data_IF_538778054774
#
_entry.id   IF_538778054774
#
_cell.length_a   1.000
_cell.length_b   1.000
_cell.length_c   1.000
_cell.angle_alpha   90.00
_cell.angle_beta   90.00
_cell.angle_gamma   90.00
#
_symmetry.space_group_name_H-M   'P 1'
#
loop_
_entity.id
_entity.type
_entity.pdbx_description
1 polymer ?
#
# COMPACT_ATOMS: atom_id res chain seq x y z
N UNK A 1 -28.57 -22.36 -20.36
CA UNK A 1 -27.62 -22.27 -21.32
C UNK A 1 -27.23 -20.87 -21.37
N UNK A 2 -28.31 -20.09 -21.75
CA UNK A 2 -28.17 -18.51 -21.75
C UNK A 2 -27.75 -17.74 -21.01
N UNK A 3 -28.29 -18.22 -19.72
CA UNK A 3 -28.25 -17.41 -18.29
C UNK A 3 -26.85 -17.75 -17.23
N UNK A 4 -25.86 -19.10 -18.02
CA UNK A 4 -24.39 -19.07 -17.88
C UNK A 4 -23.55 -18.51 -18.50
N UNK A 5 -24.10 -18.25 -19.87
CA UNK A 5 -23.11 -17.19 -20.84
C UNK A 5 -23.21 -15.77 -20.23
N UNK A 6 -24.99 -15.17 -19.86
CA UNK A 6 -24.51 -14.15 -19.59
C UNK A 6 -23.80 -13.82 -17.99
N UNK A 7 -23.91 -14.68 -17.38
CA UNK A 7 -22.91 -14.27 -15.92
C UNK A 7 -21.50 -14.67 -16.59
N UNK A 8 -20.98 -15.19 -16.93
CA UNK A 8 -19.67 -15.27 -17.56
C UNK A 8 -19.57 -13.96 -18.47
N UNK A 9 -20.11 -13.46 -18.91
CA UNK A 9 -20.24 -12.16 -19.85
C UNK A 9 -20.27 -10.71 -18.79
N UNK A 10 -20.64 -10.73 -17.91
CA UNK A 10 -21.29 -10.17 -16.74
C UNK A 10 -19.56 -10.14 -16.08
N UNK A 11 -19.21 -11.36 -15.59
CA UNK A 11 -17.73 -11.36 -14.82
C UNK A 11 -16.76 -10.80 -15.81
N UNK A 12 -16.91 -11.14 -16.99
CA UNK A 12 -15.25 -10.69 -17.69
C UNK A 12 -15.64 -9.27 -17.91
N UNK A 13 -16.26 -8.06 -17.71
CA UNK A 13 -16.84 -6.58 -18.27
C UNK A 13 -16.62 -6.45 -16.90
N UNK A 14 -16.82 -6.88 -15.41
CA UNK A 14 -16.23 -6.24 -13.95
C UNK A 14 -15.15 -6.58 -14.08
N UNK A 15 -14.00 -7.31 -14.65
CA UNK A 15 -12.60 -7.78 -14.42
C UNK A 15 -12.08 -6.63 -15.40
N UNK A 16 -12.61 -6.65 -16.47
CA UNK A 16 -11.96 -5.40 -17.27
C UNK A 16 -12.47 -4.14 -16.69
N UNK A 17 -13.29 -3.62 -16.19
CA UNK A 17 -13.88 -2.38 -15.81
C UNK A 17 -12.19 -2.31 -14.81
N UNK A 18 -12.59 -2.99 -13.42
CA UNK A 18 -11.52 -3.58 -12.57
C UNK A 18 -9.89 -3.11 -13.04
N UNK A 19 -9.16 -4.05 -13.79
CA UNK A 19 -8.33 -3.87 -14.38
C UNK A 19 -8.34 -2.21 -15.07
N UNK A 20 -9.20 -1.85 -15.68
CA UNK A 20 -9.35 -0.85 -16.12
C UNK A 20 -8.87 0.35 -15.26
N UNK A 21 -9.72 0.38 -13.97
CA UNK A 21 -9.82 1.17 -13.15
C UNK A 21 -8.29 0.92 -12.32
N UNK A 22 -7.74 0.13 -11.64
CA UNK A 22 -6.31 0.13 -11.33
C UNK A 22 -5.77 0.24 -12.17
N UNK A 23 -5.33 0.36 -13.78
CA UNK A 23 -4.54 1.08 -14.49
C UNK A 23 -4.55 2.52 -14.81
N UNK A 24 -5.27 3.11 -14.43
CA UNK A 24 -5.69 4.87 -14.96
C UNK A 24 -5.15 5.02 -13.47
N UNK A 25 -6.29 4.56 -12.40
CA UNK A 25 -5.59 5.25 -10.97
C UNK A 25 -4.10 5.01 -10.09
N UNK A 26 -3.87 3.58 -10.41
CA UNK A 26 -2.35 3.46 -10.08
C UNK A 26 -1.12 3.22 -11.16
N UNK A 27 -1.44 3.66 -12.12
CA UNK A 27 -0.25 4.09 -12.92
C UNK A 27 0.87 4.24 -12.57
N UNK A 28 0.99 5.63 -12.19
CA UNK A 28 2.21 5.86 -11.57
C UNK A 28 3.11 4.68 -10.48
N UNK A 29 2.07 4.32 -9.38
CA UNK A 29 2.21 3.26 -8.28
C UNK A 29 3.19 2.11 -9.38
N UNK A 30 2.28 1.76 -10.06
CA UNK A 30 2.61 0.09 -10.88
C UNK A 30 4.04 0.95 -11.65
N UNK A 31 3.87 1.91 -12.28
CA UNK A 31 5.74 2.03 -12.55
C UNK A 31 6.45 2.33 -12.77
N UNK A 32 6.52 2.70 -10.94
CA UNK A 32 7.26 2.59 -9.99
C UNK A 32 8.09 1.06 -9.33
N UNK A 33 6.68 0.55 -9.50
CA UNK A 33 7.03 -1.00 -9.51
C UNK A 33 7.88 -1.46 -10.26
N UNK A 34 7.44 -1.66 -12.01
CA UNK A 34 8.61 -1.77 -13.04
C UNK A 34 9.45 -1.20 -13.03
N UNK A 35 9.80 -0.34 -12.19
CA UNK A 35 10.78 0.37 -12.79
C UNK A 35 12.26 0.03 -11.69
N UNK A 36 11.70 -0.09 -10.33
CA UNK A 36 12.29 -0.71 -8.87
C UNK A 36 12.69 -2.37 -8.79
N UNK A 37 11.98 -3.03 -9.81
CA UNK A 37 11.73 -4.56 -9.23
C UNK A 37 12.50 -5.08 -10.95
N UNK A 38 13.82 -5.32 -10.99
CA UNK A 38 14.12 -6.16 -12.27
C UNK A 38 13.56 -7.08 -12.67
N UNK A 39 12.55 -7.82 -11.76
CA UNK A 39 12.30 -9.37 -11.69
C UNK A 39 10.80 -9.28 -12.39
N UNK A 40 10.39 -7.77 -12.49
CA UNK A 40 8.86 -7.54 -12.80
C UNK A 40 8.90 -7.41 -14.58
N UNK A 41 8.70 -8.85 -15.14
CA UNK A 41 8.19 -8.40 -16.85
C UNK A 41 7.20 -8.74 -16.93
N UNK A 42 6.31 -8.00 -16.43
CA UNK A 42 4.74 -7.16 -17.29
C UNK A 42 4.19 -6.37 -16.47
N UNK A 43 3.25 -5.87 -16.79
CA UNK A 43 2.36 -5.00 -16.55
C UNK A 43 1.32 -5.56 -15.66
N UNK A 44 0.82 -6.44 -16.39
CA UNK A 44 -0.41 -7.41 -16.11
C UNK A 44 0.41 -8.40 -14.42
N UNK A 45 1.15 -8.81 -15.12
CA UNK A 45 1.73 -9.40 -13.57
C UNK A 45 2.05 -8.72 -11.82
N UNK A 46 2.23 -6.94 -12.55
CA UNK A 46 2.61 -6.30 -11.70
C UNK A 46 0.58 -6.15 -10.63
N UNK A 47 -0.21 -5.99 -11.56
CA UNK A 47 -1.56 -5.72 -11.44
C UNK A 47 -2.55 -7.33 -10.77
N UNK A 48 -1.61 -8.20 -10.70
CA UNK A 48 -2.74 -9.57 -10.25
C UNK A 48 -2.16 -9.97 -9.39
N UNK A 49 -0.56 -9.58 -9.05
CA UNK A 49 0.05 -10.82 -8.19
C UNK A 49 1.18 -9.75 -7.27
N UNK A 50 1.20 -8.32 -7.26
CA UNK A 50 1.97 -7.73 -6.32
C UNK A 50 1.31 -7.16 -5.02
N UNK A 51 1.88 -7.86 -4.24
CA UNK A 51 0.68 -7.79 -2.93
C UNK A 51 0.74 -6.43 -2.64
N UNK A 52 2.26 -5.84 -2.78
CA UNK A 52 2.59 -4.78 -2.19
C UNK A 52 1.11 -3.29 -2.64
N UNK A 53 1.25 -3.32 -3.77
CA UNK A 53 -0.07 -2.87 -5.25
C UNK A 53 -1.28 -2.84 -4.52
N UNK A 54 -1.40 -4.63 -4.09
CA UNK A 54 -3.28 -4.84 -3.85
C UNK A 54 -3.32 -4.44 -2.25
N UNK A 55 -1.90 -4.21 -1.48
CA UNK A 55 -2.27 -3.63 -0.51
C UNK A 55 -2.38 -2.07 -0.25
N UNK A 56 -1.42 -1.06 -1.07
CA UNK A 56 -1.83 -0.08 -1.21
C UNK A 56 -3.72 0.46 -2.41
N UNK A 57 -3.92 -0.26 -3.10
CA UNK A 57 -5.47 -0.45 -3.61
C UNK A 57 -6.30 -0.38 -1.87
N UNK A 58 -6.23 -0.99 -1.68
CA UNK A 58 -7.04 -1.24 0.02
C UNK A 58 -7.04 -0.37 0.64
N UNK A 59 -5.78 0.26 0.82
CA UNK A 59 -5.12 1.38 2.04
C UNK A 59 -5.86 2.93 0.87
N UNK A 60 -5.65 2.76 0.14
CA UNK A 60 -6.44 4.30 -0.40
C UNK A 60 -7.86 4.24 -0.24
N UNK A 61 -8.59 3.42 -0.58
CA UNK A 61 -10.11 3.35 -0.34
C UNK A 61 -10.13 3.33 1.00
N UNK A 62 -9.75 2.81 2.10
CA UNK A 62 -9.46 2.31 3.37
C UNK A 62 -9.62 3.87 4.23
N UNK A 63 -8.21 4.87 3.52
CA UNK A 63 -8.02 6.05 3.87
C UNK A 63 -9.05 7.12 3.24
N UNK A 64 -9.69 7.01 2.64
CA UNK A 64 -11.11 8.12 1.89
C UNK A 64 -12.14 7.76 3.08
N UNK A 65 -12.43 5.90 3.48
CA UNK A 65 -13.70 6.00 4.51
C UNK A 65 -13.24 6.86 5.73
N UNK A 66 -11.41 6.74 6.39
CA UNK A 66 -11.34 7.36 7.26
C UNK A 66 -11.26 8.66 7.40
N UNK A 67 -11.15 9.48 6.07
CA UNK A 67 -11.53 10.88 5.82
C UNK A 67 -12.91 11.33 6.14
N UNK A 68 -13.70 10.68 5.64
CA UNK A 68 -15.18 10.69 5.86
C UNK A 68 -15.70 10.10 7.06
N UNK A 69 -14.87 9.77 8.59
CA UNK A 69 -15.03 9.82 9.96
C UNK A 69 -15.86 8.23 9.26
N UNK A 70 -15.86 7.41 8.67
CA UNK A 70 -16.36 5.63 8.52
C UNK A 70 -15.07 4.79 9.46
N UNK A 71 -14.67 5.49 10.28
CA UNK A 71 -13.94 4.64 11.25
C UNK A 71 -13.45 3.08 11.07
N UNK A 72 -14.77 2.87 11.37
CA UNK A 72 -14.88 1.27 11.70
C UNK A 72 -14.85 0.39 10.26
N UNK A 73 -15.14 0.91 9.24
CA UNK A 73 -15.51 0.44 8.25
C UNK A 73 -14.17 0.22 7.62
N UNK A 74 -13.21 1.18 7.61
CA UNK A 74 -11.75 1.27 7.26
C UNK A 74 -10.93 0.53 7.69
N UNK A 75 -10.78 0.72 9.29
CA UNK A 75 -10.17 -0.45 9.77
C UNK A 75 -10.75 -2.03 9.18
N UNK A 76 -11.59 -2.24 9.25
CA UNK A 76 -12.47 -3.30 8.65
C UNK A 76 -11.38 -3.92 7.62
N UNK A 77 -11.93 -3.05 6.49
CA UNK A 77 -10.97 -2.79 5.10
C UNK A 77 -9.75 -3.34 5.58
N UNK A 78 -8.84 -2.16 6.04
CA UNK A 78 -7.35 -2.04 6.65
C UNK A 78 -6.88 -4.08 7.18
N UNK A 79 -8.01 -4.96 8.28
CA UNK A 79 -7.84 -5.87 8.74
C UNK A 79 -7.84 -7.14 7.52
N UNK A 80 -8.84 -6.79 6.52
CA UNK A 80 -8.92 -7.45 5.48
C UNK A 80 -7.88 -7.44 4.55
N UNK A 81 -7.55 -6.79 4.17
CA UNK A 81 -5.82 -5.80 3.37
C UNK A 81 -4.74 -7.06 3.98
N UNK A 82 -4.55 -6.44 5.53
CA UNK A 82 -3.87 -7.32 5.89
C UNK A 82 -4.12 -9.10 6.18
N UNK A 83 -5.22 -9.63 5.79
CA UNK A 83 -5.47 -11.26 6.17
C UNK A 83 -4.63 -11.11 4.83
N UNK A 84 -5.05 -10.76 3.70
CA UNK A 84 -5.28 -11.33 2.22
C UNK A 84 -3.74 -10.98 2.05
N UNK A 85 -2.95 -9.72 2.06
CA UNK A 85 -1.58 -9.40 1.54
C UNK A 85 -0.32 -9.48 2.35
N UNK A 86 -0.54 -10.00 3.74
CA UNK A 86 0.24 -10.07 4.70
C UNK A 86 0.49 -8.84 5.06
N UNK A 87 0.14 -7.46 4.81
CA UNK A 87 1.07 -5.92 5.11
C UNK A 87 -0.38 -5.12 5.80
N UNK A 88 0.06 -4.57 6.79
CA UNK A 88 -1.01 -3.64 7.37
C UNK A 88 -0.32 -3.02 7.17
N UNK A 89 -1.33 -1.36 6.86
CA UNK A 89 -1.16 0.17 6.64
C UNK A 89 -2.49 0.60 7.57
N UNK A 90 -2.27 1.27 8.25
CA UNK A 90 -3.26 2.03 9.12
C UNK A 90 -3.98 2.89 8.07
N UNK A 91 -5.58 3.05 7.68
CA UNK A 91 -6.17 4.31 6.88
C UNK A 91 -5.89 5.21 7.93
N UNK A 92 -5.45 5.90 8.57
CA UNK A 92 -4.93 7.34 8.94
C UNK A 92 -3.60 7.44 8.68
N UNK A 93 -2.83 6.37 7.66
CA UNK A 93 -1.22 6.85 7.43
C UNK A 93 -1.77 8.43 5.85
N UNK A 94 -0.83 8.44 6.08
CA UNK A 94 -0.64 9.81 4.56
C UNK A 94 0.66 8.86 4.04
N UNK A 95 0.17 8.91 2.61
CA UNK A 95 1.87 8.18 1.68
C UNK A 95 1.25 8.92 0.17
N UNK A 96 2.42 9.35 -0.16
CA UNK A 96 2.93 9.78 -1.71
C UNK A 96 2.54 8.95 -2.69
N UNK A 97 3.16 9.24 -3.67
CA UNK A 97 3.24 8.65 -4.98
C UNK A 97 3.86 7.97 -5.12
N UNK A 98 4.12 7.12 -6.37
CA UNK A 98 4.92 6.24 -6.77
C UNK A 98 5.35 4.89 -5.30
N UNK A 99 4.88 5.13 -4.36
CA UNK A 99 4.93 4.34 -3.24
C UNK A 99 4.75 2.90 -3.61
N UNK A 100 6.01 2.18 -3.32
CA UNK A 100 6.25 0.82 -3.92
C UNK A 100 6.46 -0.41 -2.33
N UNK A 101 5.79 -1.33 -2.07
CA UNK A 101 6.42 -2.43 -1.10
C UNK A 101 6.16 -3.36 -1.78
N UNK A 102 8.00 -3.70 -1.70
CA UNK A 102 8.35 -4.96 -2.63
C UNK A 102 8.10 -6.24 -1.56
N UNK A 103 8.23 -7.89 -1.96
CA UNK A 103 7.66 -8.73 -0.92
C UNK A 103 6.72 -8.37 -0.51
N UNK A 104 6.69 -7.35 0.79
CA UNK A 104 5.72 -7.17 1.56
C UNK A 104 5.60 -7.76 2.62
N UNK A 105 5.49 -9.13 3.38
CA UNK A 105 4.81 -9.81 3.90
C UNK A 105 5.74 -8.62 5.51
N UNK A 106 4.65 -9.06 6.34
CA UNK A 106 5.19 -8.15 7.87
C UNK A 106 5.41 -7.00 7.49
N UNK A 107 5.17 -6.50 6.34
CA UNK A 107 5.53 -4.61 6.70
C UNK A 107 4.36 -3.94 7.51
N UNK A 108 4.69 -3.09 8.25
CA UNK A 108 3.56 -2.48 9.81
C UNK A 108 3.96 -1.01 9.26
N UNK A 109 2.70 0.16 8.47
CA UNK A 109 2.72 1.23 8.75
C UNK A 109 1.74 1.74 9.53
N UNK A 110 1.77 2.37 10.83
CA UNK A 110 1.07 3.19 12.02
C UNK A 110 0.51 3.88 11.47
N UNK A 111 -1.03 4.41 12.48
CA UNK A 111 -2.04 5.62 11.91
C UNK A 111 -1.12 6.89 11.81
N UNK A 112 -0.16 7.63 12.25
CA UNK A 112 0.00 8.82 11.68
C UNK A 112 1.50 9.08 11.66
N UNK A 113 1.68 7.92 10.44
CA UNK A 113 2.80 7.31 9.67
C UNK A 113 2.56 8.81 8.72
N UNK A 114 3.65 9.48 7.67
CA UNK A 114 3.30 10.33 6.74
C UNK A 114 5.02 9.70 5.86
N UNK A 115 4.42 9.76 4.44
CA UNK A 115 5.42 8.83 3.49
C UNK A 115 5.38 9.93 2.42
N UNK A 116 6.17 10.40 2.16
CA UNK A 116 7.10 11.02 0.75
C UNK A 116 6.33 10.57 -0.19
N UNK A 117 7.22 10.55 -1.59
CA UNK A 117 6.95 10.42 -2.80
C UNK A 117 8.24 9.47 -3.37
N UNK A 118 7.96 8.44 -3.83
CA UNK A 118 9.16 8.23 -4.51
C UNK A 118 9.62 6.18 -3.39
N UNK A 119 9.07 6.47 -2.38
CA UNK A 119 9.46 5.45 -1.29
C UNK A 119 9.29 3.91 -1.60
N UNK A 120 10.30 3.35 -1.17
CA UNK A 120 10.23 1.61 -1.38
C UNK A 120 10.31 1.16 0.43
N UNK A 121 9.62 0.29 0.44
CA UNK A 121 9.53 -0.86 1.53
C UNK A 121 9.84 -1.78 1.46
N UNK A 122 10.34 -3.04 2.17
CA UNK A 122 11.03 -3.96 1.88
C UNK A 122 9.96 -4.95 3.02
N UNK A 123 10.05 -6.20 2.76
CA UNK A 123 9.38 -7.33 3.87
C UNK A 123 9.55 -6.53 5.21
N UNK A 124 8.98 -7.08 6.16
CA UNK A 124 8.99 -6.94 7.63
C UNK A 124 9.50 -5.64 8.13
N UNK A 125 9.40 -4.20 7.68
CA UNK A 125 9.57 -2.96 7.87
C UNK A 125 8.47 -2.99 8.80
N UNK A 126 8.97 -1.93 9.85
CA UNK A 126 8.09 -1.19 10.13
C UNK A 126 8.27 -0.11 10.41
N UNK A 127 7.23 0.73 10.12
CA UNK A 127 6.97 2.30 10.49
C UNK A 127 5.78 2.63 11.88
N UNK A 128 6.84 2.22 13.20
CA UNK A 128 5.59 2.00 14.66
C UNK A 128 5.77 3.47 14.96
N UNK A 129 4.81 3.21 16.30
CA UNK A 129 4.63 4.20 17.38
C UNK A 129 5.56 3.64 18.76
N UNK A 130 6.19 4.46 19.59
CA UNK A 130 6.80 4.52 20.73
C UNK A 130 5.83 5.00 21.70
N UNK A 131 5.46 4.11 23.08
CA UNK A 131 4.46 4.92 23.87
C UNK A 131 3.00 4.96 23.28
N UNK A 132 2.07 5.33 24.67
CA UNK A 132 0.62 5.59 24.36
C UNK A 132 -0.06 6.59 23.78
N UNK A 133 1.19 7.65 23.64
CA UNK A 133 0.39 9.02 23.64
C UNK A 133 -0.01 9.57 22.48
N UNK A 134 -1.33 9.71 22.55
CA UNK A 134 -2.09 10.24 21.42
C UNK A 134 -1.63 11.32 20.68
N UNK A 135 -2.08 11.19 19.22
CA UNK A 135 -1.15 12.15 18.25
C UNK A 135 -0.24 11.55 17.56
N UNK A 136 0.95 12.70 17.28
CA UNK A 136 1.98 12.47 16.00
C UNK A 136 2.97 11.23 17.15
N UNK A 137 3.16 10.35 16.67
CA UNK A 137 3.90 9.00 17.43
C UNK A 137 4.52 7.72 16.76
N UNK A 138 4.21 8.06 15.13
CA UNK A 138 5.10 7.59 14.12
C UNK A 138 5.53 8.63 13.01
N UNK A 139 6.61 7.58 12.54
CA UNK A 139 7.81 8.25 11.70
C UNK A 139 7.18 9.23 10.84
N UNK A 140 8.00 10.13 10.16
CA UNK A 140 7.43 10.98 8.76
C UNK A 140 8.91 10.65 8.10
N UNK A 141 8.52 9.98 6.42
CA UNK A 141 9.64 9.63 5.99
C UNK A 141 9.58 10.65 4.50
N UNK A 142 10.55 11.30 4.15
CA UNK A 142 11.01 12.02 2.95
C UNK A 142 10.80 11.43 1.63
N UNK A 143 11.38 12.00 0.98
CA UNK A 143 11.11 11.73 -0.60
C UNK A 143 11.77 10.83 -1.12
N UNK A 144 11.92 9.58 -1.48
CA UNK A 144 13.02 8.96 -2.21
C UNK A 144 13.66 8.08 -1.49
N UNK A 145 13.68 7.87 -0.54
CA UNK A 145 14.03 6.77 0.81
C UNK A 145 13.48 5.04 0.47
N UNK A 146 14.58 4.54 0.61
CA UNK A 146 14.50 2.87 0.93
C UNK A 146 14.47 2.66 2.48
N UNK A 147 13.79 1.67 2.54
CA UNK A 147 13.66 1.11 3.93
C UNK A 147 13.32 -0.39 4.00
N UNK A 148 14.98 -1.05 4.54
CA UNK A 148 15.50 -2.40 3.71
C UNK A 148 14.46 -3.02 4.52
N UNK A 149 14.93 -4.57 3.99
CA UNK A 149 14.18 -5.54 5.04
C UNK A 149 14.17 -5.64 6.44
N UNK A 150 13.35 -5.82 7.52
CA UNK A 150 13.20 -5.89 8.51
C UNK A 150 13.20 -4.63 9.48
N UNK A 151 13.67 -3.17 9.05
CA UNK A 151 13.73 -2.38 9.79
C UNK A 151 12.77 -1.53 10.27
N UNK A 152 13.21 -1.21 11.46
CA UNK A 152 12.50 -0.97 12.65
C UNK A 152 12.33 0.66 12.69
N UNK A 153 11.86 1.25 11.68
CA UNK A 153 11.67 2.83 12.30
C UNK A 153 10.49 3.35 13.14
N UNK A 154 11.40 3.74 14.74
CA UNK A 154 9.79 3.77 15.47
C UNK A 154 9.91 5.44 16.15
N UNK A 155 8.61 5.97 16.52
CA UNK A 155 8.67 6.69 17.44
C UNK A 155 8.31 7.77 16.48
N UNK A 156 8.23 9.09 16.82
CA UNK A 156 7.91 10.54 15.95
C UNK A 156 9.46 11.30 15.52
N UNK A 157 9.75 10.13 14.79
CA UNK A 157 11.12 10.83 14.05
C UNK A 157 10.95 11.18 11.96
N UNK A 158 11.87 11.91 11.96
CA UNK A 158 11.67 12.12 10.45
C UNK A 158 13.15 11.73 9.69
N UNK A 159 13.32 10.69 9.06
CA UNK A 159 14.39 10.31 8.25
C UNK A 159 13.93 11.30 6.36
N UNK A 160 15.20 11.68 6.26
CA UNK A 160 15.20 12.92 5.33
C UNK A 160 15.40 11.97 4.14
N UNK A 161 15.14 13.12 3.02
CA UNK A 161 14.95 12.61 1.73
C UNK A 161 16.57 11.92 0.76
N UNK A 162 16.32 11.47 0.17
CA UNK A 162 17.32 10.68 -0.32
C UNK A 162 18.07 9.85 0.66
N UNK A 163 17.24 9.18 1.85
CA UNK A 163 18.00 8.19 3.05
C UNK A 163 17.60 6.60 2.47
N UNK A 164 18.54 5.68 2.95
CA UNK A 164 18.94 4.70 3.16
C UNK A 164 18.41 3.86 4.61
N UNK A 165 17.40 2.92 5.07
CA UNK A 165 17.60 2.45 6.25
C UNK A 165 17.96 1.02 5.76
N UNK A 166 19.01 0.08 6.68
CA UNK A 166 19.00 -0.73 6.31
C UNK A 166 18.71 -1.53 7.63
#
# INVERSE_FOLDING_TARGET
MVCAINIIIILAILVAVKFAFISVFFYSDIRAAQKRDPAAKSFLEIILLYQGLHALIYYRIANALYRVHLFFLARALSQLARLVTGIEIHPGARIGKRFFVDHGMGVVIGETTIIGDDVLLYQGATLGGTGIVKGKRHPTIGNNVVIGAGAKVLGNITIGDNSYIG
#
